data_IF_775571783861
#
_entry.id   IF_775571783861
#
_cell.length_a   1.000
_cell.length_b   1.000
_cell.length_c   1.000
_cell.angle_alpha   90.00
_cell.angle_beta   90.00
_cell.angle_gamma   90.00
#
_symmetry.space_group_name_H-M   'P 1'
#
loop_
_entity.id
_entity.type
_entity.pdbx_description
1 polymer ?
#
# COMPACT_ATOMS: atom_id res chain seq x y z
N UNK A 1 39.49 -36.97 -6.49
CA UNK A 1 38.46 -36.75 -6.95
C UNK A 1 37.87 -35.69 -5.47
N UNK A 2 38.16 -34.39 -6.02
CA UNK A 2 37.59 -33.56 -4.56
C UNK A 2 36.38 -33.30 -4.72
N UNK A 3 35.63 -33.54 -3.72
CA UNK A 3 34.42 -32.83 -3.76
C UNK A 3 34.04 -31.42 -3.13
N UNK A 4 33.61 -30.36 -3.96
CA UNK A 4 33.61 -29.33 -2.90
C UNK A 4 31.78 -28.96 -2.82
N UNK A 5 31.53 -29.01 -1.49
CA UNK A 5 30.16 -28.79 -1.12
C UNK A 5 30.30 -27.37 -1.37
N UNK A 6 29.24 -26.65 -1.59
CA UNK A 6 28.61 -25.73 -1.79
C UNK A 6 27.67 -25.39 -0.91
N UNK A 7 28.18 -25.21 0.51
CA UNK A 7 26.75 -25.21 1.31
C UNK A 7 26.46 -23.59 0.82
N UNK A 8 25.12 -23.37 0.66
CA UNK A 8 24.14 -22.24 0.20
C UNK A 8 23.73 -21.79 1.39
N UNK A 9 24.48 -20.90 1.93
CA UNK A 9 24.49 -19.81 3.38
C UNK A 9 22.78 -19.17 2.80
N UNK A 10 22.01 -19.66 3.99
CA UNK A 10 20.50 -19.38 4.10
C UNK A 10 20.89 -18.02 4.45
N UNK A 11 20.57 -17.07 3.84
CA UNK A 11 20.13 -15.44 4.35
C UNK A 11 19.05 -15.17 5.09
N UNK A 12 18.60 -14.82 5.89
CA UNK A 12 17.43 -14.96 6.39
C UNK A 12 17.60 -12.92 5.99
N UNK A 13 16.43 -12.27 5.40
CA UNK A 13 16.33 -11.15 4.95
C UNK A 13 14.54 -10.80 5.16
N UNK A 14 14.47 -9.35 5.11
CA UNK A 14 13.09 -8.92 5.25
C UNK A 14 13.05 -7.88 4.32
N UNK A 15 11.97 -8.02 3.14
CA UNK A 15 11.92 -7.03 1.87
C UNK A 15 11.42 -5.54 2.97
N UNK A 16 11.15 -4.45 2.21
CA UNK A 16 10.25 -3.67 2.22
C UNK A 16 10.20 -3.07 0.88
N UNK A 17 8.78 -2.80 0.20
CA UNK A 17 8.09 -1.93 -0.24
C UNK A 17 7.56 -0.75 -0.47
N UNK A 18 7.60 -0.03 -1.32
CA UNK A 18 6.80 1.65 -0.64
C UNK A 18 5.42 1.90 -2.39
N UNK A 19 4.85 2.22 -1.81
CA UNK A 19 4.07 2.74 -2.77
C UNK A 19 4.26 4.14 -3.48
N UNK A 20 5.14 5.57 -3.26
CA UNK A 20 6.21 6.00 -3.78
C UNK A 20 7.12 5.99 -3.47
N UNK A 21 8.27 6.19 -4.36
CA UNK A 21 10.22 6.62 -4.47
C UNK A 21 10.00 7.35 -5.57
N UNK A 22 11.73 7.74 -5.25
CA UNK A 22 12.04 9.24 -5.62
C UNK A 22 11.37 9.56 -7.22
N UNK A 23 11.50 8.89 -7.76
CA UNK A 23 10.87 9.17 -9.57
C UNK A 23 9.31 8.93 -9.24
N UNK A 24 8.67 8.52 -8.24
CA UNK A 24 7.25 8.67 -7.94
C UNK A 24 6.70 9.32 -6.69
N UNK A 25 6.89 10.47 -6.75
CA UNK A 25 6.54 11.29 -5.06
C UNK A 25 5.48 10.86 -5.06
N UNK A 26 4.92 11.09 -4.00
CA UNK A 26 2.90 11.75 -3.09
C UNK A 26 3.00 12.91 -3.42
N UNK A 27 2.17 13.11 -4.59
CA UNK A 27 1.40 14.46 -4.81
C UNK A 27 0.32 14.86 -3.68
N UNK A 28 0.94 15.74 -3.15
CA UNK A 28 -0.37 16.38 -2.39
C UNK A 28 -0.65 17.74 -2.17
N UNK A 29 -2.06 18.30 -1.99
CA UNK A 29 -2.23 19.71 -1.84
C UNK A 29 -1.80 20.23 -0.21
N UNK A 30 -1.92 22.10 -0.13
CA UNK A 30 -1.91 22.10 0.79
C UNK A 30 -2.51 22.24 1.77
N UNK A 31 -2.46 21.80 3.20
CA UNK A 31 -3.66 21.52 3.97
C UNK A 31 -4.14 20.06 3.95
N UNK A 32 -3.93 19.43 3.03
CA UNK A 32 -4.18 17.80 2.77
C UNK A 32 -3.49 16.68 3.74
N UNK A 33 -4.60 15.81 4.06
CA UNK A 33 -3.64 15.12 4.83
C UNK A 33 -4.08 13.33 3.66
N UNK A 34 -3.38 12.39 3.86
CA UNK A 34 -3.29 11.69 2.67
C UNK A 34 -2.50 10.28 3.59
N UNK A 35 -3.38 8.86 3.55
CA UNK A 35 -2.81 7.56 4.07
C UNK A 35 -2.01 6.90 3.09
N UNK A 36 -1.01 6.73 3.03
CA UNK A 36 -0.22 5.52 2.32
C UNK A 36 0.43 5.06 3.75
N UNK A 37 1.24 3.54 2.40
CA UNK A 37 1.92 2.67 3.19
C UNK A 37 3.25 2.26 2.86
N UNK A 38 4.04 1.30 3.78
CA UNK A 38 5.48 0.68 3.54
C UNK A 38 4.58 -0.98 3.84
N UNK A 39 5.20 -1.72 2.84
CA UNK A 39 5.24 -3.17 2.37
C UNK A 39 6.08 -4.06 3.13
N UNK A 40 6.22 -4.40 4.68
CA UNK A 40 7.18 -5.16 4.96
C UNK A 40 6.61 -7.07 4.38
N UNK A 41 7.49 -7.71 3.95
CA UNK A 41 8.06 -8.63 3.60
C UNK A 41 8.83 -9.78 3.97
N UNK A 42 8.24 -10.80 4.69
CA UNK A 42 9.06 -12.01 5.35
C UNK A 42 9.32 -12.87 4.43
N UNK A 43 10.68 -12.75 3.70
CA UNK A 43 11.14 -13.79 2.52
C UNK A 43 12.12 -15.02 2.70
N UNK A 44 12.17 -14.48 4.23
CA UNK A 44 13.43 -15.92 4.73
C UNK A 44 13.29 -17.37 4.49
N UNK A 45 13.53 -17.95 3.42
CA UNK A 45 13.28 -19.38 3.52
C UNK A 45 13.35 -20.34 4.64
N UNK A 46 13.01 -19.94 5.76
CA UNK A 46 13.48 -20.96 7.17
C UNK A 46 13.57 -20.21 8.55
N UNK A 47 13.60 -18.73 8.59
CA UNK A 47 13.85 -18.20 9.83
C UNK A 47 12.76 -17.82 10.85
N UNK A 48 11.17 -18.80 10.73
CA UNK A 48 10.18 -18.02 11.74
C UNK A 48 9.49 -16.70 11.64
N UNK A 49 9.18 -16.01 12.59
CA UNK A 49 8.65 -14.79 12.16
C UNK A 49 9.81 -13.71 12.55
N UNK A 50 9.58 -12.51 12.49
CA UNK A 50 10.83 -11.64 12.71
C UNK A 50 9.42 -10.33 12.86
N UNK A 51 10.71 -9.75 14.01
CA UNK A 51 10.12 -8.41 14.83
C UNK A 51 10.45 -7.05 13.73
N UNK A 52 9.68 -6.37 13.24
CA UNK A 52 10.44 -5.14 13.19
C UNK A 52 10.25 -4.01 13.22
N UNK A 53 10.81 -3.06 13.65
CA UNK A 53 10.66 -1.60 14.46
C UNK A 53 11.25 -0.44 13.02
N UNK A 54 9.82 -0.09 13.01
CA UNK A 54 9.85 1.27 12.09
C UNK A 54 10.11 2.73 12.41
N UNK A 55 10.76 3.27 11.94
CA UNK A 55 11.29 5.25 12.58
C UNK A 55 11.20 5.78 11.30
N UNK A 56 10.71 7.16 11.62
CA UNK A 56 10.36 7.74 10.39
C UNK A 56 12.07 8.65 10.68
N UNK A 57 13.02 9.18 10.10
CA UNK A 57 13.58 9.78 10.09
C UNK A 57 14.29 11.08 10.15
N UNK A 58 13.48 11.04 8.35
CA UNK A 58 13.32 12.52 7.54
C UNK A 58 11.77 12.90 7.76
N UNK A 59 11.38 14.20 7.57
CA UNK A 59 10.01 14.37 7.22
C UNK A 59 9.06 14.32 8.23
N UNK A 60 9.82 13.97 9.86
CA UNK A 60 9.02 13.54 11.01
C UNK A 60 7.94 14.84 11.20
N UNK A 61 7.80 15.79 10.88
CA UNK A 61 7.03 17.06 10.77
C UNK A 61 5.66 16.93 9.94
N UNK A 62 6.12 16.17 8.82
CA UNK A 62 4.78 15.76 8.28
C UNK A 62 4.23 14.47 7.96
N UNK A 63 5.11 13.97 8.69
CA UNK A 63 4.81 12.05 9.01
C UNK A 63 4.60 11.19 10.29
N UNK A 64 3.84 10.72 9.90
CA UNK A 64 2.90 10.04 11.42
C UNK A 64 2.64 8.45 10.97
N UNK A 65 3.17 7.31 11.72
CA UNK A 65 2.67 5.91 11.58
C UNK A 65 2.15 6.17 12.73
N UNK A 66 0.89 5.43 12.07
CA UNK A 66 -0.47 4.85 12.59
C UNK A 66 -0.71 3.91 13.50
N UNK A 67 0.06 2.55 13.56
CA UNK A 67 -0.10 1.84 14.16
C UNK A 67 1.20 1.29 14.93
N UNK A 68 1.46 2.51 15.62
CA UNK A 68 2.71 2.51 16.32
C UNK A 68 4.53 2.09 15.39
N UNK A 69 5.29 1.67 16.37
CA UNK A 69 6.67 1.58 15.94
C UNK A 69 7.04 0.21 15.47
N UNK A 70 6.27 -0.57 16.28
CA UNK A 70 6.81 -2.15 16.23
C UNK A 70 5.58 -3.29 15.17
N UNK A 71 6.30 -4.09 14.62
CA UNK A 71 5.27 -5.53 13.52
C UNK A 71 5.80 -6.53 13.56
N UNK A 72 5.69 -7.51 14.18
CA UNK A 72 5.68 -8.67 14.02
C UNK A 72 5.07 -9.47 12.22
N UNK A 73 5.80 -9.88 11.98
CA UNK A 73 5.81 -10.66 10.49
C UNK A 73 5.79 -11.96 10.35
N UNK A 74 4.82 -12.68 10.23
CA UNK A 74 4.92 -14.36 9.94
C UNK A 74 5.83 -14.62 9.15
N UNK A 75 6.62 -15.80 8.93
CA UNK A 75 7.19 -16.29 7.70
C UNK A 75 6.12 -16.54 6.46
N UNK A 76 7.21 -15.91 5.86
CA UNK A 76 6.13 -16.00 4.44
C UNK A 76 4.92 -14.94 4.14
N UNK A 77 4.94 -13.95 5.19
CA UNK A 77 3.77 -13.20 5.43
C UNK A 77 4.19 -11.89 4.86
N UNK A 78 3.30 -10.88 4.49
CA UNK A 78 3.72 -9.16 4.72
C UNK A 78 2.69 -8.74 5.44
N UNK A 79 3.35 -7.28 5.65
CA UNK A 79 2.37 -6.54 6.37
C UNK A 79 2.65 -5.15 6.20
N UNK A 80 1.78 -4.39 6.11
CA UNK A 80 1.59 -3.07 6.29
C UNK A 80 1.99 -2.44 7.22
N UNK A 81 2.69 -1.00 6.78
CA UNK A 81 3.33 -0.16 7.62
C UNK A 81 2.37 0.94 7.32
N UNK A 82 1.20 1.60 8.09
CA UNK A 82 0.76 2.28 8.02
C UNK A 82 1.19 4.09 8.06
N UNK A 83 1.23 5.10 7.43
CA UNK A 83 1.67 6.14 7.23
C UNK A 83 1.01 7.78 6.73
N UNK A 84 1.00 8.47 7.72
CA UNK A 84 -0.09 9.34 7.47
C UNK A 84 0.72 10.68 7.07
N UNK A 85 0.51 11.38 5.80
CA UNK A 85 1.68 12.40 5.53
C UNK A 85 0.33 13.91 5.64
N UNK A 86 0.92 14.85 6.45
CA UNK A 86 -0.20 16.05 6.26
C UNK A 86 0.56 17.33 5.77
N UNK A 87 0.56 18.03 4.87
CA UNK A 87 1.44 19.45 4.55
C UNK A 87 0.43 20.48 5.19
N UNK A 88 0.96 21.22 5.55
CA UNK A 88 0.81 21.91 6.03
C UNK A 88 -0.22 23.11 4.88
N UNK A 89 -1.44 24.45 5.66
CA UNK A 89 -1.82 25.12 4.17
C UNK A 89 -1.31 26.52 3.46
N UNK A 90 -0.37 26.15 4.22
CA UNK A 90 1.06 27.45 3.42
C UNK A 90 1.89 26.96 3.23
N UNK A 91 2.11 25.57 2.51
CA UNK A 91 2.76 24.87 2.07
C UNK A 91 2.99 25.37 0.87
N UNK A 92 4.39 26.01 -0.21
CA UNK A 92 4.84 26.13 -1.30
C UNK A 92 4.58 25.44 -2.19
N UNK A 93 3.22 25.78 -3.27
CA UNK A 93 3.11 25.21 -4.62
C UNK A 93 4.78 24.56 -4.98
N UNK A 94 5.44 23.16 -5.14
CA UNK A 94 6.24 22.76 -5.86
C UNK A 94 7.25 22.65 -4.91
N UNK A 95 7.32 22.61 -3.39
CA UNK A 95 7.93 22.66 -2.70
C UNK A 95 7.99 20.72 -2.37
N UNK A 96 9.24 20.21 -2.17
CA UNK A 96 9.33 18.92 -2.19
C UNK A 96 9.87 18.69 -0.69
N UNK A 97 9.28 17.77 0.24
CA UNK A 97 9.33 17.31 1.60
C UNK A 97 9.91 15.68 1.19
N UNK A 98 11.23 15.46 1.43
CA UNK A 98 11.89 13.88 1.83
C UNK A 98 11.20 13.58 3.13
N UNK A 99 10.88 12.24 2.86
CA UNK A 99 10.31 11.28 3.69
C UNK A 99 11.13 10.43 3.61
N UNK A 100 11.93 9.84 5.02
CA UNK A 100 12.31 8.89 5.32
C UNK A 100 12.31 7.52 6.19
N UNK A 101 11.93 6.66 6.13
CA UNK A 101 12.00 5.70 7.05
C UNK A 101 12.75 4.85 6.91
N UNK A 102 13.04 4.04 8.52
CA UNK A 102 14.37 3.32 8.58
C UNK A 102 12.93 2.01 9.32
N UNK A 103 13.56 1.03 8.80
CA UNK A 103 13.11 -0.39 9.41
C UNK A 103 13.94 -1.37 9.39
N UNK A 104 14.53 -1.77 10.94
CA UNK A 104 15.19 -2.62 11.25
C UNK A 104 14.64 -4.08 12.23
N UNK A 105 15.40 -4.58 12.10
CA UNK A 105 14.83 -6.10 12.07
C UNK A 105 15.29 -6.19 13.97
N UNK A 106 14.29 -6.45 15.07
CA UNK A 106 14.72 -6.69 16.34
C UNK A 106 15.30 -8.45 16.32
N UNK A 107 16.46 -8.59 17.00
CA UNK A 107 17.16 -10.11 16.85
C UNK A 107 16.55 -10.45 18.47
N UNK A 108 15.70 -11.13 18.54
CA UNK A 108 15.54 -11.93 19.82
C UNK A 108 16.24 -12.73 20.11
N UNK A 109 17.05 -13.02 20.59
CA UNK A 109 18.27 -13.25 20.73
C UNK A 109 18.19 -13.89 21.89
N UNK A 110 17.87 -15.15 22.56
CA UNK A 110 18.11 -15.77 24.08
C UNK A 110 19.91 -16.08 23.99
N UNK A 111 20.25 -15.75 24.96
CA UNK A 111 21.83 -15.36 24.98
C UNK A 111 22.62 -16.66 24.73
N UNK A 112 22.45 -17.71 24.34
CA UNK A 112 23.15 -18.54 23.50
C UNK A 112 23.04 -18.94 22.55
N UNK A 113 22.21 -18.31 21.02
CA UNK A 113 22.62 -18.00 19.87
C UNK A 113 23.17 -17.42 18.93
N UNK A 114 24.26 -18.15 18.05
CA UNK A 114 25.23 -17.44 16.93
C UNK A 114 25.00 -16.17 16.54
N UNK A 115 26.08 -15.14 16.86
CA UNK A 115 25.42 -13.80 16.40
C UNK A 115 24.91 -13.84 14.92
N UNK A 116 24.02 -13.37 15.20
CA UNK A 116 22.64 -12.91 14.18
C UNK A 116 23.11 -11.08 13.87
N UNK A 117 23.27 -11.15 12.79
CA UNK A 117 23.37 -9.99 11.78
C UNK A 117 21.94 -9.26 11.85
N UNK A 118 21.85 -7.89 12.69
CA UNK A 118 20.71 -7.47 12.04
C UNK A 118 20.38 -6.23 10.65
N UNK A 119 19.51 -6.82 10.18
CA UNK A 119 19.64 -5.96 9.10
C UNK A 119 18.80 -4.75 9.14
N UNK A 120 19.33 -3.45 8.39
CA UNK A 120 18.37 -2.26 8.44
C UNK A 120 18.25 -1.94 7.28
N UNK A 121 17.34 -1.64 6.73
CA UNK A 121 16.35 -0.94 5.67
C UNK A 121 15.60 0.17 5.42
N UNK A 122 15.94 0.91 4.70
CA UNK A 122 16.15 2.65 4.52
C UNK A 122 15.13 2.43 3.16
N UNK A 123 13.96 3.14 3.00
CA UNK A 123 13.18 3.73 2.69
C UNK A 123 12.67 5.47 2.22
N UNK A 124 13.05 5.89 1.32
CA UNK A 124 12.59 7.33 1.24
C UNK A 124 12.06 7.49 -0.03
N UNK A 125 10.70 8.25 -0.37
CA UNK A 125 10.11 9.00 -1.03
C UNK A 125 9.52 10.55 -0.99
N UNK A 126 9.77 11.56 -1.82
CA UNK A 126 9.14 12.95 -1.98
C UNK A 126 7.87 13.19 -1.80
N UNK A 127 7.67 14.02 -0.72
CA UNK A 127 6.47 14.97 -0.82
C UNK A 127 6.24 15.97 -1.36
N UNK A 128 6.03 16.02 -2.80
CA UNK A 128 5.82 17.00 -3.76
C UNK A 128 4.14 17.82 -3.48
N UNK A 129 4.67 19.45 -3.18
CA UNK A 129 2.74 19.88 -3.11
C UNK A 129 2.37 20.46 -4.41
N UNK A 130 1.60 19.80 -4.80
CA UNK A 130 0.70 20.86 -6.03
C UNK A 130 -0.30 21.15 -5.90
N UNK A 131 -0.79 22.30 -6.99
CA UNK A 131 -2.15 23.15 -6.85
C UNK A 131 -3.42 21.81 -7.04
N UNK A 132 -3.76 22.05 -5.57
CA UNK A 132 -4.80 21.62 -5.47
C UNK A 132 -6.35 21.89 -6.93
N UNK A 133 -6.24 20.60 -7.80
CA UNK A 133 -6.97 20.91 -8.54
C UNK A 133 -8.42 21.12 -8.33
N UNK A 134 -8.81 22.36 -8.21
CA UNK A 134 -10.04 22.47 -7.05
C UNK A 134 -10.91 22.15 -7.49
N UNK A 135 -11.60 21.31 -5.91
CA UNK A 135 -12.28 20.46 -5.53
C UNK A 135 -13.74 20.24 -6.20
N UNK A 136 -13.89 19.04 -7.46
CA UNK A 136 -14.60 18.57 -7.97
C UNK A 136 -15.15 17.69 -7.06
N UNK A 137 -16.33 17.76 -5.98
CA UNK A 137 -16.96 16.85 -4.99
C UNK A 137 -16.60 16.02 -6.21
N UNK A 138 -15.88 15.25 -5.91
CA UNK A 138 -16.72 13.85 -6.36
C UNK A 138 -17.48 13.16 -5.20
N UNK A 139 -18.94 14.36 -5.40
CA UNK A 139 -20.60 13.74 -4.67
C UNK A 139 -20.11 12.43 -4.74
N UNK A 140 -20.03 11.47 -3.49
CA UNK A 140 -21.09 10.03 -4.03
C UNK A 140 -22.02 10.33 -4.52
N UNK A 141 -22.54 10.45 -6.03
CA UNK A 141 -23.44 9.92 -6.82
C UNK A 141 -22.82 8.38 -6.75
N UNK A 142 -22.82 7.98 -5.49
CA UNK A 142 -23.34 6.55 -6.15
C UNK A 142 -23.83 6.02 -7.40
N UNK A 143 -23.03 5.08 -7.99
CA UNK A 143 -22.99 4.47 -9.22
C UNK A 143 -24.80 4.22 -9.27
N UNK A 144 -25.42 4.99 -9.29
CA UNK A 144 -26.39 4.59 -9.68
C UNK A 144 -27.06 3.72 -10.53
N UNK A 145 -26.67 2.59 -10.24
CA UNK A 145 -26.26 0.93 -10.79
C UNK A 145 -27.73 0.91 -12.17
N UNK A 146 -27.26 1.12 -13.15
CA UNK A 146 -27.40 0.75 -14.08
C UNK A 146 -28.93 -0.18 -14.25
N UNK A 147 -29.03 -0.77 -13.13
CA UNK A 147 -30.57 -1.19 -12.97
C UNK A 147 -31.37 -1.17 -13.28
N UNK A 148 -32.10 0.35 -13.51
CA UNK A 148 -33.30 0.46 -14.10
C UNK A 148 -33.19 0.81 -15.01
N UNK A 149 -32.28 0.88 -15.62
CA UNK A 149 -31.85 0.26 -17.29
C UNK A 149 -32.14 -0.49 -18.05
N UNK A 150 -31.36 -1.60 -17.05
CA UNK A 150 -31.79 -2.56 -17.09
C UNK A 150 -33.11 -3.71 -16.97
N UNK A 151 -33.83 -3.01 -16.12
CA UNK A 151 -35.27 -3.68 -15.29
C UNK A 151 -36.38 -2.75 -16.95
N UNK A 152 -35.98 -1.66 -17.40
CA UNK A 152 -36.69 -1.08 -18.78
C UNK A 152 -36.84 -1.95 -19.99
N UNK A 153 -34.81 -2.67 -19.98
CA UNK A 153 -34.60 -3.23 -21.29
C UNK A 153 -35.47 -4.56 -20.84
N UNK A 154 -35.52 -5.39 -19.86
CA UNK A 154 -35.97 -6.21 -19.69
C UNK A 154 -37.75 -6.46 -19.96
N UNK A 155 -38.23 -5.24 -19.45
CA UNK A 155 -40.11 -4.67 -19.90
C UNK A 155 -40.35 -4.86 -21.11
N UNK A 156 -39.27 -4.65 -22.13
CA UNK A 156 -39.39 -4.10 -23.75
C UNK A 156 -39.14 -5.58 -24.46
N UNK A 157 -38.25 -5.94 -24.11
CA UNK A 157 -38.28 -7.65 -24.40
C UNK A 157 -39.40 -8.35 -24.41
N UNK A 158 -40.16 -8.56 -23.43
CA UNK A 158 -41.57 -9.36 -22.64
C UNK A 158 -42.49 -8.74 -23.70
N UNK A 159 -42.54 -7.43 -23.75
CA UNK A 159 -43.91 -7.16 -24.34
C UNK A 159 -43.48 -7.38 -26.12
N UNK A 160 -41.95 -7.42 -26.45
CA UNK A 160 -41.80 -7.79 -27.62
C UNK A 160 -42.00 -9.37 -28.36
N UNK A 161 -41.70 -9.98 -27.32
CA UNK A 161 -41.89 -11.62 -27.58
C UNK A 161 -43.29 -11.94 -27.41
N UNK A 162 -44.07 -10.81 -26.64
CA UNK A 162 -45.97 -11.31 -26.40
C UNK A 162 -46.44 -10.84 -27.74
N UNK A 163 -46.23 -9.86 -28.12
CA UNK A 163 -46.50 -9.50 -29.62
C UNK A 163 -46.16 -10.35 -30.60
N UNK A 164 -44.94 -10.89 -30.48
CA UNK A 164 -45.02 -12.03 -31.51
C UNK A 164 -45.77 -13.04 -31.79
N UNK A 165 -45.89 -13.47 -30.49
CA UNK A 165 -47.08 -14.94 -30.08
C UNK A 165 -48.35 -14.44 -30.89
N UNK A 166 -48.72 -13.26 -30.21
CA UNK A 166 -50.06 -12.65 -30.28
C UNK A 166 -50.40 -12.63 -32.39
N UNK A 167 -49.22 -12.38 -32.47
CA UNK A 167 -49.26 -11.83 -34.38
C UNK A 167 -49.25 -13.42 -35.33
N UNK A 168 -48.89 -14.66 -34.26
CA UNK A 168 -48.55 -16.16 -34.67
C UNK A 168 -49.46 -16.57 -34.49
N UNK A 169 -50.37 -16.66 -33.44
CA UNK A 169 -51.55 -17.08 -33.20
C UNK A 169 -52.73 -16.88 -33.98
N UNK A 170 -52.59 -15.47 -34.69
CA UNK A 170 -54.02 -15.06 -35.62
C UNK A 170 -53.37 -15.34 -36.86
N UNK A 171 -52.65 -16.47 -37.44
CA UNK A 171 -53.03 -17.00 -38.49
C UNK A 171 -53.17 -18.55 -38.02
#
# INVERSE_FOLDING_TARGET
MAVVLLSSSIVSAFGVAAEYWTDRPLEISPGQTVNTYFMIQNVGDSTGDIDVKASVIEGVEFATLLDGSSYSVADGQQREVRIEISVPNDAPIGANYPVKVLFQQVSSGNGNEPLQFSFNVEREFGVVVVESEGIQQISDEAESNNLWLWIIGLIAFVVLIWIVIVMFKKK
#
